data_IF_698796314813
#
_entry.id   IF_698796314813
#
_cell.length_a   1.000
_cell.length_b   1.000
_cell.length_c   1.000
_cell.angle_alpha   90.00
_cell.angle_beta   90.00
_cell.angle_gamma   90.00
#
_symmetry.space_group_name_H-M   'P 1'
#
loop_
_entity.id
_entity.type
_entity.pdbx_description
1 polymer ?
#
# COMPACT_ATOMS: atom_id res chain seq x y z
N UNK A 1 5.78 -68.54 15.87
CA UNK A 1 5.38 -66.98 17.08
C UNK A 1 5.82 -66.12 16.42
N UNK A 2 4.93 -64.68 16.27
CA UNK A 2 5.42 -63.36 16.15
C UNK A 2 6.38 -62.91 15.94
N UNK A 3 6.27 -61.79 14.93
CA UNK A 3 5.50 -60.53 14.86
C UNK A 3 6.33 -59.62 13.94
N UNK A 4 5.08 -58.90 13.20
CA UNK A 4 5.00 -57.97 12.08
C UNK A 4 6.04 -56.43 12.55
N UNK A 5 6.17 -55.89 11.24
CA UNK A 5 6.53 -54.32 11.67
C UNK A 5 7.20 -53.50 10.35
N UNK A 6 6.20 -52.70 9.54
CA UNK A 6 6.80 -51.66 7.88
C UNK A 6 7.42 -50.53 8.33
N UNK A 7 8.34 -49.74 7.83
CA UNK A 7 8.96 -48.43 7.67
C UNK A 7 9.60 -48.43 6.86
N UNK A 8 9.03 -47.93 5.12
CA UNK A 8 8.65 -46.22 4.52
C UNK A 8 9.99 -45.39 4.91
N UNK A 9 10.77 -45.14 3.85
CA UNK A 9 11.97 -43.56 4.21
C UNK A 9 11.37 -42.85 2.31
N UNK A 10 10.81 -41.90 3.04
CA UNK A 10 10.68 -40.61 2.47
C UNK A 10 11.41 -40.41 1.67
N UNK A 11 11.12 -40.40 0.13
CA UNK A 11 11.78 -39.69 -0.90
C UNK A 11 11.26 -38.02 -1.28
N UNK A 12 12.23 -36.90 -0.74
CA UNK A 12 12.20 -35.81 -0.83
C UNK A 12 12.54 -35.03 -2.15
N UNK A 13 11.12 -35.64 -2.91
CA UNK A 13 10.91 -35.13 -4.30
C UNK A 13 10.50 -33.73 -4.62
N UNK A 14 11.20 -32.61 -5.21
CA UNK A 14 10.71 -31.50 -5.65
C UNK A 14 10.45 -31.81 -6.55
N UNK A 15 8.81 -31.51 -7.00
CA UNK A 15 7.95 -31.82 -7.88
C UNK A 15 8.46 -30.44 -8.59
N UNK A 16 9.19 -30.92 -10.02
CA UNK A 16 8.90 -30.08 -10.79
C UNK A 16 7.85 -29.21 -11.46
N UNK A 17 6.98 -29.20 -10.58
CA UNK A 17 5.52 -28.12 -10.73
C UNK A 17 5.50 -26.78 -10.01
N UNK A 18 6.06 -25.69 -10.56
CA UNK A 18 5.90 -24.30 -9.30
C UNK A 18 4.40 -24.19 -8.86
N UNK A 19 3.40 -24.55 -9.33
CA UNK A 19 2.62 -24.34 -8.63
C UNK A 19 1.66 -25.69 -6.85
N UNK A 20 2.88 -26.69 -7.39
CA UNK A 20 2.72 -27.52 -6.19
C UNK A 20 3.71 -26.77 -5.24
N UNK A 21 4.82 -26.73 -5.92
CA UNK A 21 5.99 -26.25 -5.07
C UNK A 21 5.16 -24.67 -3.76
N UNK A 22 4.27 -23.81 -4.92
CA UNK A 22 3.65 -23.39 -4.22
C UNK A 22 2.67 -22.94 -2.89
N UNK A 23 1.96 -24.46 -3.27
CA UNK A 23 0.97 -24.97 -2.45
C UNK A 23 1.96 -25.46 -0.78
N UNK A 24 3.21 -26.06 -1.50
CA UNK A 24 3.77 -26.85 -0.22
C UNK A 24 4.52 -26.15 0.39
N UNK A 25 5.07 -25.11 -0.34
CA UNK A 25 5.94 -23.77 0.59
C UNK A 25 4.28 -22.95 1.79
N UNK A 26 3.24 -23.09 1.22
CA UNK A 26 2.08 -22.66 2.42
C UNK A 26 2.10 -23.35 2.82
N UNK A 27 2.06 -25.02 2.86
CA UNK A 27 2.83 -25.77 4.58
C UNK A 27 3.46 -25.80 4.93
N UNK A 28 4.31 -25.41 4.97
CA UNK A 28 5.86 -25.88 5.55
C UNK A 28 6.17 -24.58 6.54
N UNK A 29 5.15 -24.06 6.59
CA UNK A 29 5.18 -22.72 7.33
C UNK A 29 4.40 -22.59 8.26
N UNK A 30 4.47 -23.70 9.30
CA UNK A 30 3.62 -23.78 10.91
C UNK A 30 3.50 -21.90 11.20
N UNK A 31 1.81 -21.79 11.17
CA UNK A 31 1.27 -20.60 12.42
C UNK A 31 2.11 -19.52 11.88
N UNK A 32 2.09 -18.75 10.77
CA UNK A 32 2.20 -17.76 10.30
C UNK A 32 1.11 -17.07 9.60
N UNK A 33 -0.34 -17.52 10.59
CA UNK A 33 -1.60 -16.33 10.61
C UNK A 33 -1.38 -15.18 10.99
N UNK A 34 -0.15 -14.71 11.00
CA UNK A 34 -0.37 -13.90 12.82
C UNK A 34 -1.15 -12.42 12.60
N UNK A 35 -0.61 -12.17 10.85
CA UNK A 35 -1.72 -10.71 10.29
C UNK A 35 -3.06 -11.44 9.94
N UNK A 36 -4.02 -11.62 10.67
CA UNK A 36 -5.30 -11.33 10.84
C UNK A 36 -5.82 -10.21 9.95
N UNK A 37 -5.90 -9.73 8.66
CA UNK A 37 -6.19 -8.67 8.39
C UNK A 37 -7.58 -7.97 8.57
N UNK A 38 -8.86 -8.73 9.46
CA UNK A 38 -9.56 -8.08 9.89
C UNK A 38 -9.09 -7.48 11.25
N UNK A 39 -7.76 -7.97 11.55
CA UNK A 39 -7.58 -7.26 13.04
C UNK A 39 -6.27 -6.31 12.82
N UNK A 40 -6.34 -5.81 11.69
CA UNK A 40 -5.21 -4.54 11.10
C UNK A 40 -6.46 -2.88 10.78
N UNK A 41 -5.55 -2.21 11.89
CA UNK A 41 -6.68 -1.18 11.80
C UNK A 41 -5.77 0.01 10.89
N UNK A 42 -6.16 0.50 10.50
CA UNK A 42 -5.84 1.89 9.10
C UNK A 42 -5.64 3.15 10.01
N UNK A 43 -4.13 2.96 10.93
CA UNK A 43 -3.35 3.75 10.84
C UNK A 43 -2.69 4.19 10.12
N UNK A 44 -1.99 5.99 10.22
CA UNK A 44 -0.95 6.19 9.35
C UNK A 44 0.03 5.23 8.66
N UNK A 45 0.76 4.82 9.94
CA UNK A 45 1.80 3.70 10.25
C UNK A 45 1.46 2.42 9.01
N UNK A 46 0.20 1.65 9.08
CA UNK A 46 -0.27 0.57 8.30
C UNK A 46 -0.09 1.02 6.95
N UNK A 47 -1.34 2.68 6.47
CA UNK A 47 -1.21 3.23 5.47
C UNK A 47 -0.03 3.47 4.69
N UNK A 48 0.90 3.72 5.45
CA UNK A 48 1.80 3.90 4.47
C UNK A 48 2.82 2.78 4.24
N UNK A 49 3.05 1.44 5.41
CA UNK A 49 3.02 0.09 4.81
C UNK A 49 2.27 0.14 3.56
N UNK A 50 1.16 -0.05 3.40
CA UNK A 50 0.23 -0.42 2.33
C UNK A 50 0.69 0.19 0.98
N UNK A 51 0.83 1.79 1.28
CA UNK A 51 1.29 2.10 -0.03
C UNK A 51 2.95 1.50 -0.51
N UNK A 52 3.96 1.26 0.42
CA UNK A 52 4.89 0.78 0.34
C UNK A 52 5.07 -0.83 -0.71
N UNK A 53 4.22 -1.76 0.05
CA UNK A 53 4.08 -2.52 -0.76
C UNK A 53 3.29 -2.30 -2.05
N UNK A 54 2.39 -1.68 -2.14
CA UNK A 54 1.44 -1.59 -3.36
C UNK A 54 2.57 -1.18 -4.93
N UNK A 55 3.42 -0.06 -4.05
CA UNK A 55 4.88 0.96 -4.98
C UNK A 55 5.68 -0.85 -5.68
N UNK A 56 5.88 -1.04 -4.44
CA UNK A 56 6.85 -2.38 -5.14
C UNK A 56 6.54 -3.56 -5.66
N UNK A 57 5.03 -3.94 -5.76
CA UNK A 57 4.44 -4.80 -6.69
C UNK A 57 3.86 -4.12 -7.69
N UNK A 58 3.63 -2.95 -7.80
CA UNK A 58 3.41 -2.37 -9.07
C UNK A 58 4.89 -2.34 -10.14
N UNK A 59 5.76 -2.34 -9.22
CA UNK A 59 7.06 -1.77 -10.01
C UNK A 59 7.50 -3.10 -10.79
N UNK A 60 7.35 -4.09 -9.72
CA UNK A 60 7.56 -5.86 -10.16
C UNK A 60 6.94 -6.57 -10.76
N UNK A 61 5.35 -6.29 -11.27
CA UNK A 61 4.34 -7.04 -11.80
C UNK A 61 3.32 -5.73 -12.00
N UNK A 62 3.56 -5.44 -13.07
CA UNK A 62 2.73 -4.68 -13.42
C UNK A 62 1.51 -4.77 -14.50
N UNK A 63 1.67 -6.11 -14.92
CA UNK A 63 0.73 -6.33 -15.77
C UNK A 63 -0.77 -7.24 -14.93
N UNK A 64 -0.21 -7.44 -13.69
CA UNK A 64 -0.61 -7.95 -12.42
C UNK A 64 -2.40 -7.08 -12.13
N UNK A 65 -3.67 -7.03 -11.48
CA UNK A 65 -4.37 -6.55 -11.08
C UNK A 65 -3.73 -5.64 -9.75
N UNK A 66 -2.38 -6.09 -9.26
CA UNK A 66 -2.04 -5.59 -8.18
C UNK A 66 -1.06 -4.62 -8.55
N UNK A 67 -0.53 -4.46 -9.70
CA UNK A 67 -0.23 -3.03 -10.19
C UNK A 67 -1.23 -1.90 -10.24
N UNK A 68 -2.51 -1.81 -10.58
CA UNK A 68 -3.08 -1.00 -10.40
C UNK A 68 -3.59 -0.23 -9.50
N UNK A 69 -2.88 -1.30 -8.19
CA UNK A 69 -2.85 -0.13 -6.68
C UNK A 69 -1.91 0.51 -6.52
N UNK A 70 -0.57 0.96 -7.60
CA UNK A 70 0.14 1.46 -7.34
C UNK A 70 0.10 3.07 -7.15
N UNK A 71 0.18 4.03 -6.40
CA UNK A 71 0.08 5.37 -6.56
C UNK A 71 1.44 5.58 -6.29
N UNK A 72 1.53 7.03 -7.30
CA UNK A 72 2.65 8.08 -7.33
C UNK A 72 2.20 9.06 -6.67
N UNK A 73 2.97 9.93 -5.89
CA UNK A 73 3.21 11.24 -5.68
C UNK A 73 2.75 12.01 -6.91
N UNK A 74 2.47 12.98 -6.88
CA UNK A 74 1.76 13.86 -8.41
C UNK A 74 3.27 14.52 -9.08
N UNK A 75 3.67 15.52 -7.45
CA UNK A 75 4.91 15.96 -7.32
C UNK A 75 6.28 15.47 -7.97
N UNK A 76 6.44 13.84 -7.94
CA UNK A 76 7.09 13.70 -8.39
C UNK A 76 6.80 11.99 -9.79
N UNK A 77 5.91 12.10 -9.96
CA UNK A 77 5.29 10.75 -10.87
C UNK A 77 5.89 11.03 -12.42
N UNK A 78 6.08 12.24 -12.53
CA UNK A 78 6.47 12.54 -13.93
C UNK A 78 7.75 12.00 -14.45
N UNK A 79 8.82 11.95 -13.86
CA UNK A 79 10.09 11.32 -14.37
C UNK A 79 9.87 9.58 -14.11
N UNK A 80 9.06 9.55 -13.04
CA UNK A 80 9.10 7.56 -12.87
C UNK A 80 7.83 7.80 -14.38
N UNK A 81 7.00 7.61 -14.58
CA UNK A 81 5.90 7.96 -15.67
C UNK A 81 6.60 8.26 -17.40
N UNK A 82 7.41 8.81 -17.20
CA UNK A 82 8.48 9.22 -18.60
C UNK A 82 9.39 7.52 -18.86
N UNK A 83 9.87 7.02 -17.77
CA UNK A 83 10.34 5.39 -17.97
C UNK A 83 9.77 4.66 -18.46
N UNK A 84 8.56 4.38 -18.43
CA UNK A 84 7.88 3.56 -19.46
C UNK A 84 6.62 3.94 -20.63
N UNK A 85 6.49 5.33 -20.57
CA UNK A 85 5.43 6.13 -21.31
C UNK A 85 6.08 7.78 -21.97
N UNK A 86 6.05 7.78 -23.29
CA UNK A 86 6.76 8.95 -24.01
C UNK A 86 5.54 10.02 -23.93
N UNK A 87 6.17 11.59 -23.35
CA UNK A 87 5.28 12.78 -23.55
C UNK A 87 3.69 12.39 -23.85
N UNK A 88 3.98 11.80 -25.35
CA UNK A 88 2.36 12.00 -26.10
C UNK A 88 1.69 10.78 -25.53
N UNK A 89 2.11 9.36 -25.15
CA UNK A 89 1.18 9.13 -24.62
C UNK A 89 0.47 9.15 -22.71
N UNK A 90 1.70 10.05 -22.14
CA UNK A 90 0.83 10.64 -21.34
C UNK A 90 0.01 11.29 -21.19
N UNK A 91 0.29 12.64 -22.22
CA UNK A 91 -0.69 13.41 -22.30
C UNK A 91 -2.00 12.39 -22.66
N UNK A 92 -2.41 11.40 -23.60
CA UNK A 92 -3.17 10.92 -23.87
C UNK A 92 -4.06 10.38 -22.51
N UNK A 93 -3.34 9.43 -21.49
CA UNK A 93 -3.64 8.65 -20.66
C UNK A 93 -4.01 9.96 -19.37
N UNK A 94 -3.60 10.93 -19.57
CA UNK A 94 -4.07 12.04 -18.66
C UNK A 94 -5.75 12.91 -18.89
N UNK A 95 -5.71 12.78 -20.32
CA UNK A 95 -6.86 13.48 -21.04
C UNK A 95 -8.01 12.32 -20.84
N UNK A 96 -7.84 10.97 -20.63
CA UNK A 96 -9.32 10.11 -20.49
C UNK A 96 -9.20 9.90 -18.49
N UNK A 97 -7.72 9.82 -17.86
CA UNK A 97 -7.99 9.59 -16.84
C UNK A 97 -8.35 10.89 -16.14
N UNK A 98 -7.92 11.90 -16.51
CA UNK A 98 -8.01 13.55 -15.91
C UNK A 98 -7.24 13.69 -14.63
N UNK A 99 -5.94 13.03 -15.18
CA UNK A 99 -5.00 12.84 -13.76
C UNK A 99 -4.36 14.92 -14.16
N UNK A 100 -4.38 15.61 -13.09
CA UNK A 100 -4.36 17.01 -13.00
C UNK A 100 -2.80 17.02 -11.47
N UNK A 101 -1.39 16.73 -11.76
CA UNK A 101 -0.70 17.30 -11.21
C UNK A 101 -0.69 18.28 -10.12
N UNK A 102 -1.59 19.03 -10.81
CA UNK A 102 -1.37 20.50 -9.74
C UNK A 102 -2.77 20.72 -8.84
N UNK A 103 -3.69 19.93 -9.39
CA UNK A 103 -5.20 19.24 -8.34
C UNK A 103 -4.85 18.24 -7.73
N UNK A 104 -4.20 17.25 -7.92
CA UNK A 104 -4.40 16.11 -7.40
C UNK A 104 -3.20 16.09 -6.69
N UNK A 105 -3.26 15.22 -5.57
CA UNK A 105 -2.35 14.62 -5.16
C UNK A 105 -1.56 13.03 -5.22
N UNK A 106 -2.27 12.44 -5.78
CA UNK A 106 -1.30 11.17 -6.41
C UNK A 106 -2.08 10.96 -7.52
N UNK A 107 -1.14 10.03 -8.45
CA UNK A 107 -1.70 9.73 -9.75
C UNK A 107 -1.40 8.07 -9.86
N UNK A 108 -2.54 7.43 -10.05
CA UNK A 108 -1.94 6.48 -10.75
C UNK A 108 -2.75 5.54 -11.96
N UNK A 109 -1.94 4.18 -12.66
CA UNK A 109 -2.36 4.41 -13.58
C UNK A 109 -3.63 2.69 -13.42
N UNK A 110 -4.44 3.25 -14.25
CA UNK A 110 -5.69 2.46 -14.10
C UNK A 110 -6.04 1.23 -14.95
N UNK A 111 -6.65 0.38 -14.98
CA UNK A 111 -7.09 -0.93 -15.40
C UNK A 111 -6.90 -0.25 -16.70
N UNK A 112 -7.35 0.57 -18.06
CA UNK A 112 -7.27 0.76 -18.79
C UNK A 112 -5.99 1.65 -19.36
N UNK A 113 -4.91 1.66 -18.56
CA UNK A 113 -3.98 2.28 -18.99
C UNK A 113 -3.72 4.09 -18.52
N UNK A 114 -4.98 4.37 -18.21
CA UNK A 114 -5.29 5.58 -17.88
C UNK A 114 -4.71 6.68 -16.68
N UNK A 115 -4.18 7.77 -17.04
CA UNK A 115 -3.71 8.32 -15.91
C UNK A 115 -4.66 9.01 -14.42
N UNK A 116 -5.64 8.22 -13.55
CA UNK A 116 -5.94 8.68 -12.52
C UNK A 116 -5.58 9.54 -11.79
N UNK A 117 -6.28 10.78 -11.13
CA UNK A 117 -5.56 11.46 -10.67
C UNK A 117 -6.32 11.32 -8.75
N UNK A 118 -5.81 11.03 -8.02
CA UNK A 118 -6.05 10.72 -6.85
C UNK A 118 -6.00 11.73 -5.34
N UNK A 119 -6.96 12.11 -4.57
CA UNK A 119 -6.61 12.43 -3.25
C UNK A 119 -5.98 11.72 -2.34
N UNK A 120 -4.96 12.29 -1.23
CA UNK A 120 -4.51 11.55 -0.48
C UNK A 120 -5.36 10.61 0.20
N UNK A 121 -6.85 10.83 0.57
CA UNK A 121 -7.84 9.97 1.31
C UNK A 121 -8.47 8.52 0.19
N UNK A 122 -8.71 9.38 -1.20
CA UNK A 122 -8.86 8.26 -2.02
C UNK A 122 -7.38 7.21 -2.42
N UNK A 123 -6.10 7.67 -2.33
CA UNK A 123 -5.39 6.89 -2.59
C UNK A 123 -4.69 5.66 -1.12
N UNK A 124 -5.48 6.04 0.17
CA UNK A 124 -5.45 5.86 1.26
C UNK A 124 -6.85 4.81 1.48
N UNK A 125 -7.90 5.13 0.65
CA UNK A 125 -8.94 4.11 1.22
C UNK A 125 -8.57 3.25 -0.12
N UNK A 126 -8.20 3.57 -1.32
CA UNK A 126 -7.51 2.21 -2.59
C UNK A 126 -6.81 1.20 -1.67
N UNK A 127 -5.66 1.49 -1.11
CA UNK A 127 -4.69 0.79 -0.45
C UNK A 127 -5.70 -0.32 0.74
N UNK A 128 -6.45 0.32 1.12
CA UNK A 128 -6.69 0.00 2.62
C UNK A 128 -8.08 -1.18 2.01
N UNK A 129 -8.34 -1.35 1.01
CA UNK A 129 -9.87 -1.69 0.23
C UNK A 129 -9.28 -3.06 0.27
N UNK A 130 -7.91 -2.93 -0.67
CA UNK A 130 -7.34 -3.83 -1.15
C UNK A 130 -6.50 -4.52 -0.40
N UNK A 131 -6.46 -4.35 1.07
CA UNK A 131 -5.10 -4.68 1.60
C UNK A 131 -4.68 -6.28 1.72
N UNK A 132 -6.01 -6.89 1.68
CA UNK A 132 -5.97 -8.38 1.67
C UNK A 132 -5.17 -8.78 0.34
N UNK A 133 -4.99 -8.51 -0.57
CA UNK A 133 -4.61 -8.55 -2.14
C UNK A 133 -3.66 -8.16 -2.03
N UNK A 134 -2.95 -7.12 -1.53
CA UNK A 134 -1.23 -6.43 -1.13
C UNK A 134 -0.56 -7.45 -0.38
N UNK A 135 -1.20 -7.85 0.74
CA UNK A 135 -0.23 -8.62 1.79
C UNK A 135 -0.39 -10.14 1.39
N UNK A 136 -1.69 -10.45 0.69
CA UNK A 136 -1.11 -11.63 -0.33
C UNK A 136 -0.31 -11.93 -1.36
N UNK A 137 -0.42 -10.85 -2.07
CA UNK A 137 0.97 -10.72 -3.17
C UNK A 137 1.90 -10.50 -2.45
N UNK A 138 2.23 -9.47 -1.44
CA UNK A 138 3.50 -9.52 -0.77
C UNK A 138 4.18 -10.88 -0.13
N UNK A 139 3.05 -11.84 0.68
CA UNK A 139 3.23 -12.99 0.85
C UNK A 139 3.73 -13.88 0.12
N UNK A 140 3.35 -14.01 -1.23
CA UNK A 140 3.84 -14.92 -2.33
C UNK A 140 5.02 -14.27 -3.09
N UNK A 141 5.21 -13.07 -3.14
CA UNK A 141 6.85 -12.80 -3.61
C UNK A 141 7.70 -13.20 -2.87
N UNK A 142 8.13 -14.47 -3.89
CA UNK A 142 9.90 -15.19 -3.20
C UNK A 142 11.27 -14.46 -3.04
N UNK A 143 10.83 -13.18 -3.73
CA UNK A 143 11.93 -11.98 -3.50
C UNK A 143 11.70 -10.85 -2.28
N UNK A 144 10.39 -11.07 -0.91
CA UNK A 144 10.49 -10.59 -0.34
C UNK A 144 11.56 -10.39 0.55
N UNK A 145 11.96 -9.09 1.27
CA UNK A 145 13.18 -10.25 2.44
C UNK A 145 12.44 -10.37 3.68
N UNK A 146 13.07 -10.40 4.46
CA UNK A 146 12.63 -10.96 5.96
C UNK A 146 12.72 -9.85 7.18
N UNK A 147 12.61 -8.66 6.33
CA UNK A 147 12.79 -8.10 7.13
C UNK A 147 10.80 -7.08 6.96
N UNK A 148 10.60 -7.06 5.38
CA UNK A 148 9.82 -7.09 4.56
C UNK A 148 8.67 -7.81 5.46
N UNK A 149 8.94 -9.29 6.02
CA UNK A 149 8.07 -10.29 6.01
C UNK A 149 7.70 -9.77 7.91
N UNK A 150 8.81 -9.51 8.34
CA UNK A 150 8.74 -8.93 9.83
C UNK A 150 7.55 -8.25 10.08
N UNK A 151 7.78 -7.01 9.05
CA UNK A 151 7.31 -5.83 8.98
C UNK A 151 5.60 -5.75 8.70
N UNK A 152 4.79 -6.75 7.95
CA UNK A 152 3.69 -7.23 7.94
C UNK A 152 3.06 -8.21 8.67
N UNK A 153 3.93 -9.07 9.18
CA UNK A 153 3.56 -9.63 10.84
C UNK A 153 3.43 -8.38 11.70
N UNK A 154 3.97 -7.68 11.99
CA UNK A 154 3.91 -6.41 12.68
C UNK A 154 2.08 -5.37 12.52
N UNK A 155 2.37 -5.70 11.58
CA UNK A 155 0.70 -4.33 10.83
C UNK A 155 -0.57 -4.79 12.03
N UNK A 156 -0.71 -5.79 12.46
CA UNK A 156 -1.87 -6.25 13.24
C UNK A 156 -1.28 -5.97 14.86
N UNK A 157 0.00 -6.08 14.94
CA UNK A 157 0.13 -5.87 16.58
C UNK A 157 0.48 -4.58 16.59
N UNK A 158 0.55 -3.65 15.33
CA UNK A 158 0.78 -1.85 15.49
C UNK A 158 -0.83 -1.35 16.00
N UNK A 159 -1.15 -1.66 17.31
CA UNK A 159 -1.86 -0.58 18.00
C UNK A 159 -1.66 0.79 18.19
N UNK A 160 -1.72 1.47 17.35
CA UNK A 160 -1.55 2.94 17.60
C UNK A 160 -0.10 3.90 17.79
N UNK A 161 0.54 3.30 16.11
CA UNK A 161 1.70 4.73 16.43
C UNK A 161 0.77 5.78 16.35
N UNK A 162 1.39 7.05 17.50
CA UNK A 162 0.88 8.25 17.65
C UNK A 162 1.40 8.97 15.81
N UNK A 163 0.24 9.77 15.42
CA UNK A 163 0.55 10.57 14.59
C UNK A 163 2.25 11.27 14.78
N UNK A 164 2.90 10.65 13.88
CA UNK A 164 4.15 11.51 13.59
C UNK A 164 4.02 12.64 13.07
N UNK A 165 4.31 13.99 13.43
CA UNK A 165 4.05 15.12 13.03
C UNK A 165 4.93 14.72 11.61
N UNK A 166 4.03 15.77 10.28
CA UNK A 166 4.60 15.35 9.00
C UNK A 166 5.75 16.56 9.17
N UNK A 167 6.85 16.08 9.78
CA UNK A 167 7.96 17.11 9.64
C UNK A 167 8.63 17.71 8.46
N UNK A 168 7.67 17.21 7.23
CA UNK A 168 7.98 17.58 5.33
C UNK A 168 6.89 18.69 5.24
N UNK A 169 5.87 19.43 6.14
CA UNK A 169 4.80 20.61 5.35
C UNK A 169 5.22 21.23 6.62
N UNK A 170 6.27 22.46 6.31
CA UNK A 170 6.45 23.86 6.79
C UNK A 170 5.46 24.77 7.13
N UNK A 171 4.37 25.04 6.31
CA UNK A 171 3.48 25.34 6.05
C UNK A 171 1.81 25.29 6.80
N UNK A 172 2.08 24.69 7.70
CA UNK A 172 0.69 24.21 8.20
C UNK A 172 0.17 25.12 9.57
N UNK A 173 1.12 25.58 9.96
CA UNK A 173 1.53 26.34 11.44
C UNK A 173 0.90 27.77 10.94
N UNK A 174 0.44 28.16 10.09
CA UNK A 174 0.04 29.53 9.38
C UNK A 174 -0.63 30.11 9.03
N UNK A 175 -2.38 29.17 9.63
CA UNK A 175 -3.23 29.05 8.77
C UNK A 175 -4.25 29.53 10.53
N UNK A 176 -4.75 29.34 11.38
CA UNK A 176 -5.30 29.78 12.57
C UNK A 176 -5.09 31.88 12.90
N UNK A 177 -5.76 32.51 12.18
CA UNK A 177 -6.16 33.77 12.21
C UNK A 177 -5.81 34.16 13.58
N UNK A 178 -4.95 35.21 13.95
CA UNK A 178 -5.67 36.25 14.09
C UNK A 178 -6.71 37.18 13.54
N UNK A 179 -7.57 37.88 14.38
CA UNK A 179 -8.10 38.90 14.56
C UNK A 179 -9.32 38.66 14.95
N UNK A 180 -10.28 38.90 15.97
CA UNK A 180 -11.15 39.82 16.34
C UNK A 180 -10.82 41.12 17.44
N UNK A 181 -10.50 42.08 16.88
CA UNK A 181 -10.47 43.37 17.45
C UNK A 181 -11.43 44.14 16.86
N UNK A 182 -12.86 44.29 17.31
CA UNK A 182 -14.04 44.95 16.69
C UNK A 182 -14.33 45.60 18.37
N UNK A 183 -14.04 47.09 18.24
CA UNK A 183 -14.31 47.73 19.32
C UNK A 183 -16.16 47.92 19.10
N UNK A 184 -16.72 48.04 20.03
CA UNK A 184 -18.23 49.18 20.14
C UNK A 184 -18.64 49.09 21.87
N UNK A 185 -18.84 50.33 21.85
CA UNK A 185 -18.67 51.29 23.19
C UNK A 185 -20.30 51.21 23.45
N UNK A 186 -20.12 51.81 25.21
CA UNK A 186 -21.37 52.37 25.24
C UNK A 186 -22.52 52.00 25.91
N UNK A 187 -23.78 51.10 26.91
CA UNK A 187 -24.31 52.29 27.90
C UNK A 187 -25.31 51.30 28.73
N UNK A 188 -25.20 51.66 30.26
CA UNK A 188 -26.58 51.86 30.79
C UNK A 188 -27.19 50.92 31.91
N UNK A 189 -26.88 50.95 32.82
CA UNK A 189 -28.07 50.87 34.48
C UNK A 189 -27.96 49.74 34.68
N UNK A 190 -28.06 48.95 36.46
CA UNK A 190 -28.31 49.80 37.33
C UNK A 190 -27.45 49.59 38.11
#
# INVERSE_FOLDING_TARGET
>A
MTTTTSGTGHGTGRSGNPVVDREDNRRTIPDRRIADPDRITPTPGNLRLLHEFADRLGETRPDEPIGTLRTLDSRTAMPILKRTMSDAQIQEARWYGGWNPDRDDYVRVNEDGDLEGLTRAQADQLVWTRRNDIIDAARDDQNIDAETMTTLDAMADRTEMPDQPDLDNPDREQAHGTTRRASRARNGGH
#
